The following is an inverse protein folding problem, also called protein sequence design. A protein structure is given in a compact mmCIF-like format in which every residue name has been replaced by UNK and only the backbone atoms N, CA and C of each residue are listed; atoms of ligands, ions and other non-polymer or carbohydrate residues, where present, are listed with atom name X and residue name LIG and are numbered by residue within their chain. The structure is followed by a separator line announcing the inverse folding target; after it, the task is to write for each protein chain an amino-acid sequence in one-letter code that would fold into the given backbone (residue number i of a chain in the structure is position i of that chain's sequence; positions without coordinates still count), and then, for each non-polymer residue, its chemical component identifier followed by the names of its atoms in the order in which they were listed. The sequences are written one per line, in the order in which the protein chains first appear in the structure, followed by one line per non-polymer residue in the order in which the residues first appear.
data_IF_692006383812
#
_entry.id   IF_692006383812
#
_cell.length_a   1.000
_cell.length_b   1.000
_cell.length_c   1.000
_cell.angle_alpha   90.00
_cell.angle_beta   90.00
_cell.angle_gamma   90.00
#
_symmetry.space_group_name_H-M   'P 1'
#
loop_
_entity.id
_entity.type
_entity.pdbx_description
1 polymer ?
#
# COMPACT_ATOMS: atom_id res chain seq x y z
N UNK A 1 16.27 -14.31 8.54
CA UNK A 1 16.08 -15.40 7.64
C UNK A 1 14.51 -15.64 6.54
N UNK A 2 14.79 -15.33 5.48
CA UNK A 2 13.57 -15.41 4.37
C UNK A 2 14.26 -15.06 3.00
N UNK A 3 14.91 -15.91 2.50
CA UNK A 3 15.71 -15.49 0.91
C UNK A 3 14.24 -15.97 0.27
N UNK A 4 12.98 -16.14 -0.16
CA UNK A 4 12.26 -16.87 -0.63
C UNK A 4 11.36 -15.74 -0.55
N UNK A 5 11.46 -15.16 -1.99
CA UNK A 5 9.77 -14.63 -2.31
C UNK A 5 8.53 -14.90 -1.79
N UNK A 6 7.74 -13.86 -0.85
CA UNK A 6 6.36 -14.93 -0.72
C UNK A 6 5.59 -15.55 -1.10
N UNK A 7 5.82 -15.53 -2.71
CA UNK A 7 4.96 -16.23 -3.85
C UNK A 7 5.53 -17.58 -3.42
N UNK A 8 6.57 -17.92 -3.35
CA UNK A 8 7.23 -18.81 -3.66
C UNK A 8 6.94 -19.70 -2.25
N UNK A 9 7.30 -18.99 -1.71
CA UNK A 9 7.10 -19.67 -0.01
C UNK A 9 5.66 -20.20 0.15
N UNK A 10 4.37 -19.11 -0.76
CA UNK A 10 3.11 -19.95 -0.55
C UNK A 10 3.02 -20.89 -1.30
N UNK A 11 3.53 -21.10 -2.73
CA UNK A 11 3.58 -22.22 -3.50
C UNK A 11 3.78 -23.47 -2.52
N UNK A 12 5.02 -23.09 -2.30
CA UNK A 12 5.76 -24.01 -1.41
C UNK A 12 5.20 -24.75 -0.05
N UNK A 13 4.43 -23.91 0.58
CA UNK A 13 3.28 -24.33 1.37
C UNK A 13 2.44 -25.43 1.16
N UNK A 14 2.10 -25.46 0.02
CA UNK A 14 0.98 -26.24 -0.60
C UNK A 14 1.47 -27.82 -0.51
N UNK A 15 3.26 -27.66 -0.51
CA UNK A 15 3.73 -29.18 -0.47
C UNK A 15 4.19 -29.80 1.06
N UNK A 16 4.08 -28.57 2.32
CA UNK A 16 4.19 -29.08 3.40
C UNK A 16 3.52 -28.20 4.57
N UNK A 17 3.49 -28.81 5.38
CA UNK A 17 2.62 -27.94 6.92
C UNK A 17 3.89 -27.50 7.76
N UNK A 18 5.05 -27.91 7.42
CA UNK A 18 6.31 -27.26 7.85
C UNK A 18 6.32 -25.81 7.40
N UNK A 19 6.23 -26.08 5.71
CA UNK A 19 6.72 -25.23 5.17
C UNK A 19 5.55 -23.84 5.51
N UNK A 20 4.32 -24.44 5.28
CA UNK A 20 3.32 -23.22 6.03
C UNK A 20 3.23 -22.12 6.95
N UNK A 21 3.98 -22.40 8.20
CA UNK A 21 4.20 -21.77 9.18
C UNK A 21 5.40 -20.82 8.89
N UNK A 22 6.19 -21.20 8.28
CA UNK A 22 7.36 -20.33 7.80
C UNK A 22 7.14 -18.96 6.84
N UNK A 23 6.19 -18.82 6.24
CA UNK A 23 6.05 -17.35 5.69
C UNK A 23 4.59 -16.85 6.39
N UNK A 24 3.91 -17.44 7.03
CA UNK A 24 3.10 -17.00 7.70
C UNK A 24 3.13 -16.04 8.75
N UNK A 25 4.41 -16.20 9.22
CA UNK A 25 5.72 -15.28 10.05
C UNK A 25 6.79 -14.25 9.33
N UNK A 26 6.46 -13.95 7.91
CA UNK A 26 7.61 -13.07 7.12
C UNK A 26 7.15 -11.42 8.14
N UNK A 27 8.15 -10.90 8.37
CA UNK A 27 8.61 -9.63 8.27
C UNK A 27 7.94 -8.77 7.74
N UNK A 28 8.51 -8.87 6.23
CA UNK A 28 8.40 -8.28 5.01
C UNK A 28 7.55 -8.66 4.10
N UNK A 29 6.46 -7.91 4.10
CA UNK A 29 5.20 -7.97 3.15
C UNK A 29 5.50 -7.42 2.10
N UNK A 30 5.79 -7.60 1.02
CA UNK A 30 5.62 -7.14 -0.45
C UNK A 30 4.80 -7.67 -1.20
N UNK A 31 3.50 -6.49 -1.63
CA UNK A 31 2.77 -7.07 -2.58
C UNK A 31 2.57 -5.79 -4.19
N UNK A 32 3.49 -6.70 -5.26
CA UNK A 32 3.62 -5.79 -6.28
C UNK A 32 3.39 -6.59 -7.39
N UNK A 33 3.24 -5.87 -8.76
CA UNK A 33 3.28 -7.00 -10.35
C UNK A 33 3.92 -7.89 -9.92
N UNK A 34 5.41 -7.93 -9.32
CA UNK A 34 6.89 -9.07 -9.50
C UNK A 34 6.37 -10.07 -8.98
N UNK A 35 6.14 -9.56 -7.25
CA UNK A 35 6.02 -10.28 -6.56
C UNK A 35 4.41 -11.31 -6.62
N UNK A 36 3.64 -10.79 -6.79
CA UNK A 36 2.55 -11.50 -6.75
C UNK A 36 2.35 -12.30 -8.46
N UNK A 37 3.12 -11.97 -9.53
CA UNK A 37 3.23 -12.81 -10.45
C UNK A 37 2.13 -12.45 -11.22
N UNK A 38 1.49 -11.10 -11.70
CA UNK A 38 0.39 -11.28 -12.83
C UNK A 38 0.55 -11.16 -14.21
N UNK A 39 0.00 -11.22 -14.36
CA UNK A 39 0.16 -12.54 -16.46
C UNK A 39 0.17 -10.74 -16.80
N UNK A 40 1.50 -10.72 -17.53
CA UNK A 40 2.24 -9.58 -18.35
C UNK A 40 1.46 -9.51 -19.62
N UNK A 41 0.40 -9.29 -20.11
CA UNK A 41 0.02 -8.91 -21.08
C UNK A 41 0.07 -6.93 -21.18
N UNK A 42 0.01 -6.93 -22.38
CA UNK A 42 0.43 -5.34 -22.83
C UNK A 42 -1.41 -5.16 -22.31
N UNK A 43 -1.95 -4.08 -21.73
CA UNK A 43 -2.80 -3.75 -21.62
C UNK A 43 -3.32 -2.92 -22.65
N UNK A 44 -4.02 -3.04 -23.53
CA UNK A 44 -4.44 -2.54 -24.64
C UNK A 44 -6.16 -2.48 -24.70
N UNK A 45 -6.90 -2.68 -23.50
CA UNK A 45 -8.52 -2.23 -23.38
C UNK A 45 -8.40 -2.67 -21.83
N UNK A 46 -9.64 -2.04 -21.50
CA UNK A 46 -9.96 -1.91 -19.89
C UNK A 46 -10.54 -3.01 -19.52
N UNK A 47 -10.71 -4.64 -20.65
CA UNK A 47 -10.68 -5.81 -19.43
C UNK A 47 -9.28 -6.38 -18.90
N UNK A 48 -8.44 -5.89 -19.92
CA UNK A 48 -7.17 -6.79 -19.13
C UNK A 48 -6.83 -5.85 -17.65
N UNK A 49 -7.32 -4.87 -17.77
CA UNK A 49 -6.56 -4.14 -16.29
C UNK A 49 -7.68 -4.59 -15.65
N UNK A 50 -9.02 -4.87 -15.30
CA UNK A 50 -9.98 -5.36 -14.78
C UNK A 50 -9.69 -6.62 -14.15
N UNK A 51 -9.01 -7.54 -15.17
CA UNK A 51 -8.56 -8.68 -14.96
C UNK A 51 -7.26 -9.08 -14.10
N UNK A 52 -5.91 -7.89 -14.26
CA UNK A 52 -5.65 -7.72 -13.33
C UNK A 52 -5.16 -7.52 -12.07
N UNK A 53 -6.27 -6.54 -11.66
CA UNK A 53 -6.72 -5.89 -10.65
C UNK A 53 -7.20 -7.12 -9.72
N UNK A 54 -8.58 -7.54 -10.32
CA UNK A 54 -9.15 -8.49 -9.73
C UNK A 54 -8.01 -9.98 -9.22
N UNK A 55 -7.35 -10.65 -9.75
CA UNK A 55 -5.96 -11.65 -9.71
C UNK A 55 -4.86 -10.90 -8.68
N UNK A 56 -4.80 -9.71 -8.54
CA UNK A 56 -3.81 -8.85 -7.77
C UNK A 56 -4.50 -9.04 -6.64
N UNK A 57 -5.42 -8.94 -6.37
CA UNK A 57 -6.22 -8.67 -5.10
C UNK A 57 -6.83 -10.33 -4.31
N UNK A 58 -7.19 -10.91 -5.27
CA UNK A 58 -7.49 -12.07 -4.67
C UNK A 58 -6.36 -12.49 -4.51
N UNK A 59 -4.92 -13.07 -4.55
CA UNK A 59 -3.36 -13.15 -4.03
C UNK A 59 -3.46 -12.48 -3.07
N UNK A 60 -3.41 -10.84 -2.97
CA UNK A 60 -3.14 -10.45 -1.67
C UNK A 60 -3.83 -11.03 -0.31
N UNK A 61 -5.37 -10.77 -0.54
CA UNK A 61 -6.60 -10.92 0.58
C UNK A 61 -6.23 -12.53 0.81
N UNK A 62 -5.64 -13.56 -0.12
CA UNK A 62 -5.27 -14.83 0.43
C UNK A 62 -4.04 -14.92 0.84
N UNK A 63 -2.94 -14.22 0.76
CA UNK A 63 -1.86 -14.30 1.70
C UNK A 63 -2.17 -13.24 2.78
N UNK A 64 -2.91 -12.34 2.93
CA UNK A 64 -3.51 -11.83 4.53
C UNK A 64 -4.07 -12.68 5.02
N UNK A 65 -4.79 -13.31 4.58
CA UNK A 65 -5.90 -13.86 5.69
C UNK A 65 -5.45 -15.13 6.27
N UNK A 66 -4.09 -15.31 5.66
CA UNK A 66 -3.61 -16.96 5.98
C UNK A 66 -2.11 -16.31 7.18
N UNK A 67 -1.64 -14.87 6.71
CA UNK A 67 -0.61 -14.31 7.74
C UNK A 67 -0.68 -14.57 8.93
N UNK A 68 -0.24 -14.34 9.94
CA UNK A 68 -0.49 -14.20 11.38
C UNK A 68 -0.77 -12.79 12.04
N UNK A 69 -0.02 -12.03 11.05
CA UNK A 69 0.58 -10.41 11.33
C UNK A 69 1.10 -10.01 12.75
N UNK A 70 1.59 -11.28 13.19
CA UNK A 70 2.77 -10.67 14.18
C UNK A 70 4.11 -10.70 13.75
N UNK A 71 4.88 -9.72 13.89
CA UNK A 71 6.32 -9.52 13.89
C UNK A 71 6.26 -8.89 12.44
N UNK A 72 5.59 -8.36 11.86
CA UNK A 72 5.34 -7.52 10.35
C UNK A 72 6.04 -6.38 10.58
N UNK A 73 7.86 -5.89 10.03
CA UNK A 73 8.23 -5.01 10.24
C UNK A 73 8.04 -4.08 9.01
N UNK A 74 7.75 -4.71 7.78
CA UNK A 74 7.18 -3.34 6.71
C UNK A 74 6.26 -4.14 5.66
N UNK A 75 5.09 -3.25 5.59
CA UNK A 75 4.09 -3.68 4.95
C UNK A 75 4.06 -2.90 3.47
N UNK A 76 4.41 -3.42 2.04
CA UNK A 76 4.28 -2.70 0.84
C UNK A 76 2.82 -3.24 -0.07
N UNK A 77 2.55 -2.24 -0.68
CA UNK A 77 1.39 -2.33 -1.49
C UNK A 77 1.69 -1.17 -2.84
N UNK A 78 1.83 -2.44 -3.92
CA UNK A 78 2.10 -1.33 -5.07
C UNK A 78 1.61 -1.78 -6.25
N UNK A 79 0.36 -1.55 -6.26
CA UNK A 79 -0.58 -1.97 -7.57
C UNK A 79 -1.77 -0.80 -8.05
N UNK A 80 -1.80 -0.41 -8.90
CA UNK A 80 -3.13 0.56 -9.51
C UNK A 80 -4.64 0.01 -9.32
N UNK A 81 -5.26 0.52 -8.25
CA UNK A 81 -6.30 -0.09 -8.16
C UNK A 81 -7.03 1.48 -7.59
N UNK A 82 -8.36 1.12 -7.77
CA UNK A 82 -8.98 2.69 -7.48
C UNK A 82 -9.88 2.37 -6.68
N UNK A 83 -11.32 3.15 -6.40
CA UNK A 83 -12.56 3.19 -5.16
C UNK A 83 -13.28 2.10 -5.45
N UNK A 84 -13.60 1.43 -6.69
CA UNK A 84 -13.91 0.32 -6.94
C UNK A 84 -13.23 -0.93 -6.22
N UNK A 85 -11.93 -1.00 -5.35
CA UNK A 85 -11.43 -1.67 -4.61
C UNK A 85 -11.63 -1.26 -3.62
N UNK A 86 -12.12 -0.75 -2.85
CA UNK A 86 -12.27 0.16 -1.55
C UNK A 86 -12.45 -1.12 -0.63
N UNK A 87 -13.23 -1.80 -0.83
CA UNK A 87 -13.39 -2.76 0.63
C UNK A 87 -11.80 -4.12 1.07
N UNK A 88 -11.48 -4.15 -0.18
CA UNK A 88 -10.46 -4.59 -0.54
C UNK A 88 -8.58 -4.42 0.63
N UNK A 89 -8.48 -2.78 -0.84
CA UNK A 89 -7.75 -1.69 0.08
C UNK A 89 -7.98 -1.59 1.66
N UNK A 90 -9.24 -1.39 2.31
CA UNK A 90 -9.64 -1.24 3.80
C UNK A 90 -8.99 -2.65 4.27
N UNK A 91 -9.61 -3.53 4.35
CA UNK A 91 -8.92 -4.84 5.08
C UNK A 91 -7.59 -4.49 5.15
N UNK A 92 -6.74 -4.61 3.83
CA UNK A 92 -5.55 -4.23 4.22
C UNK A 92 -4.87 -3.62 4.91
N UNK A 93 -5.20 -2.01 5.00
CA UNK A 93 -5.23 -1.09 5.59
C UNK A 93 -5.53 -1.42 7.21
N UNK A 94 -6.68 -2.08 7.55
CA UNK A 94 -6.76 -2.69 9.06
C UNK A 94 -5.92 -3.61 9.15
N UNK A 95 -5.62 -4.81 8.50
CA UNK A 95 -4.59 -5.85 8.64
C UNK A 95 -2.90 -4.94 9.27
N UNK A 96 -2.59 -3.83 8.15
CA UNK A 96 -1.53 -3.11 8.53
C UNK A 96 -1.68 -2.43 10.09
N UNK A 97 -3.02 -1.98 10.50
CA UNK A 97 -3.14 -1.26 11.72
C UNK A 97 -2.75 -2.50 12.66
N UNK A 98 -3.59 -3.60 12.60
CA UNK A 98 -3.38 -4.56 13.74
C UNK A 98 -1.83 -5.07 13.69
N UNK A 99 -1.02 -5.52 12.62
CA UNK A 99 0.03 -5.63 12.62
C UNK A 99 1.23 -4.57 13.46
N UNK A 100 0.99 -3.54 12.87
CA UNK A 100 1.81 -2.26 13.52
C UNK A 100 3.15 -2.54 13.18
N UNK A 101 3.33 -2.27 11.29
CA UNK A 101 4.79 -2.54 10.87
C UNK A 101 5.46 -0.68 11.13
N UNK A 102 6.63 -1.14 11.59
CA UNK A 102 7.56 0.62 11.08
C UNK A 102 7.23 1.07 9.79
N UNK A 103 7.22 0.48 8.89
CA UNK A 103 7.35 0.89 7.29
C UNK A 103 5.95 0.40 7.06
N UNK A 104 5.12 1.20 6.66
CA UNK A 104 4.05 1.21 5.53
C UNK A 104 3.93 1.65 4.05
N UNK A 105 3.43 1.06 3.14
CA UNK A 105 3.63 1.90 1.77
C UNK A 105 2.80 1.60 0.71
N UNK A 106 1.64 2.42 0.78
CA UNK A 106 0.42 2.31 -0.27
C UNK A 106 0.84 3.37 -1.45
N UNK A 107 0.79 2.19 -2.80
CA UNK A 107 0.88 2.73 -3.85
C UNK A 107 -0.06 2.39 -4.86
N UNK A 108 -1.75 3.07 -5.20
CA UNK A 108 -2.61 2.89 -5.52
C UNK A 108 -2.72 3.36 -7.11
N UNK A 109 -0.96 3.57 -7.49
CA UNK A 109 -0.70 3.40 -9.35
C UNK A 109 1.08 2.80 -9.28
N UNK A 110 1.04 2.56 -10.97
CA UNK A 110 1.53 1.52 -11.38
C UNK A 110 2.41 2.32 -11.69
N UNK A 111 2.48 3.84 -12.32
CA UNK A 111 3.11 5.25 -12.18
C UNK A 111 4.68 4.85 -12.18
N UNK A 112 5.92 4.80 -12.93
CA UNK A 112 7.55 5.02 -12.79
C UNK A 112 7.36 6.03 -12.55
N UNK A 113 8.21 6.97 -11.51
CA UNK A 113 8.40 7.85 -11.20
C UNK A 113 8.82 9.07 -12.16
N UNK A 114 9.31 8.23 -13.04
CA UNK A 114 9.95 8.67 -14.83
C UNK A 114 8.96 9.57 -15.42
N UNK A 115 7.62 9.25 -15.34
CA UNK A 115 6.77 9.19 -16.48
C UNK A 115 6.29 10.61 -16.17
N UNK A 116 6.77 11.66 -15.13
CA UNK A 116 6.12 12.93 -15.24
C UNK A 116 6.41 13.66 -16.06
N UNK A 117 7.76 12.91 -16.93
CA UNK A 117 7.79 13.51 -18.23
C UNK A 117 7.18 13.36 -19.75
N UNK A 118 6.60 12.21 -19.79
CA UNK A 118 6.03 11.49 -20.63
C UNK A 118 4.86 11.97 -21.11
N UNK A 119 4.01 12.45 -20.12
CA UNK A 119 2.39 12.62 -20.02
C UNK A 119 2.80 14.16 -21.75
N UNK A 120 3.74 15.20 -21.74
CA UNK A 120 3.39 15.38 -23.01
C UNK A 120 4.33 14.98 -24.05
N UNK A 121 4.23 13.40 -24.52
CA UNK A 121 4.89 12.91 -26.05
C UNK A 121 3.74 12.08 -26.52
N UNK A 122 2.34 11.51 -25.74
CA UNK A 122 1.52 11.21 -26.48
C UNK A 122 0.00 11.65 -26.09
N UNK A 123 -0.64 12.40 -26.94
CA UNK A 123 -1.76 13.45 -27.08
C UNK A 123 -2.74 12.54 -26.17
N UNK A 124 -3.11 13.37 -25.40
CA UNK A 124 -4.52 13.81 -24.54
C UNK A 124 -5.46 13.10 -24.64
N UNK A 125 -5.89 11.48 -24.25
CA UNK A 125 -6.82 10.64 -24.17
C UNK A 125 -6.98 11.35 -22.32
N UNK A 126 -8.05 11.69 -22.22
CA UNK A 126 -8.43 11.86 -21.16
C UNK A 126 -8.96 10.70 -19.87
N UNK A 127 -7.96 9.57 -19.58
CA UNK A 127 -8.40 8.61 -18.70
C UNK A 127 -9.42 8.94 -18.23
N UNK A 128 -10.35 8.70 -18.05
CA UNK A 128 -11.26 9.06 -17.23
C UNK A 128 -10.48 8.40 -15.12
N UNK A 129 -9.93 9.20 -14.74
CA UNK A 129 -9.52 8.48 -13.65
C UNK A 129 -11.01 8.63 -13.10
N UNK A 130 -11.36 7.30 -12.59
CA UNK A 130 -12.08 6.93 -11.39
C UNK A 130 -11.43 7.59 -9.94
N UNK A 131 -12.49 7.66 -9.26
CA UNK A 131 -12.28 8.96 -7.99
C UNK A 131 -11.09 8.20 -6.93
N UNK A 132 -10.35 8.87 -6.55
CA UNK A 132 -9.25 8.14 -5.59
C UNK A 132 -9.90 7.28 -4.53
N UNK A 133 -8.87 5.65 -4.08
CA UNK A 133 -9.42 5.90 -2.84
C UNK A 133 -9.38 6.58 -1.40
N UNK A 134 -10.29 6.85 -0.85
CA UNK A 134 -10.52 7.46 0.26
C UNK A 134 -9.35 6.59 1.55
N UNK A 135 -8.37 6.70 1.75
CA UNK A 135 -7.68 6.45 2.75
C UNK A 135 -8.54 6.60 4.23
N UNK A 136 -9.21 5.47 4.95
CA UNK A 136 -9.06 5.68 6.00
C UNK A 136 -8.60 6.37 7.62
N UNK A 137 -9.31 7.33 8.17
CA UNK A 137 -8.67 8.27 8.64
C UNK A 137 -8.39 7.70 10.39
N UNK A 138 -8.66 6.00 10.58
CA UNK A 138 -8.33 5.30 11.83
C UNK A 138 -6.63 5.18 11.76
N UNK A 139 -6.23 4.93 10.02
CA UNK A 139 -4.63 5.10 10.36
C UNK A 139 -3.52 6.01 11.37
N UNK A 140 -4.18 7.03 11.26
CA UNK A 140 -3.65 8.38 11.97
C UNK A 140 -4.54 8.26 13.39
N UNK A 141 -5.06 7.42 13.74
CA UNK A 141 -5.54 7.44 14.90
C UNK A 141 -3.93 7.55 16.44
N UNK A 142 -3.63 8.21 17.39
CA UNK A 142 -2.45 8.35 18.20
C UNK A 142 -2.20 6.95 18.17
N UNK A 143 -3.13 5.85 18.48
CA UNK A 143 -2.48 4.51 18.78
C UNK A 143 -1.76 3.42 17.75
N UNK A 144 -2.39 3.89 16.37
CA UNK A 144 -2.41 3.13 15.29
C UNK A 144 -0.84 4.12 14.51
N UNK A 145 -0.66 5.22 14.41
CA UNK A 145 0.20 5.61 13.90
C UNK A 145 1.55 5.96 14.59
N UNK A 146 1.58 5.63 16.41
CA UNK A 146 2.50 5.75 16.90
C UNK A 146 4.04 5.24 16.67
N UNK A 147 3.53 3.75 15.74
CA UNK A 147 5.19 2.90 15.55
C UNK A 147 5.54 2.92 14.47
N UNK A 148 4.83 3.80 13.57
CA UNK A 148 5.10 4.39 11.70
C UNK A 148 6.45 5.09 12.46
N UNK A 149 7.52 4.83 11.20
CA UNK A 149 8.75 5.07 11.42
C UNK A 149 8.95 6.10 9.80
N UNK A 150 8.60 5.10 8.87
CA UNK A 150 8.11 5.29 7.36
C UNK A 150 6.96 5.37 6.96
N UNK A 151 6.23 6.39 6.07
CA UNK A 151 4.73 6.07 5.39
C UNK A 151 5.00 7.23 4.32
N UNK A 152 4.26 5.88 3.29
CA UNK A 152 4.43 6.46 1.56
C UNK A 152 2.96 5.79 1.21
N UNK A 153 2.58 7.01 0.69
CA UNK A 153 1.18 7.24 -0.27
C UNK A 153 1.14 7.88 -1.21
N UNK A 154 0.37 6.93 -1.90
CA UNK A 154 0.51 7.78 -3.32
C UNK A 154 -0.52 7.34 -4.47
N UNK A 155 -1.40 8.21 -5.02
CA UNK A 155 -2.37 8.05 -5.88
C UNK A 155 -3.75 7.53 -4.72
N UNK A 156 -4.00 8.66 -3.84
CA UNK A 156 -5.00 8.70 -2.81
C UNK A 156 -5.37 9.75 -2.54
N UNK A 157 -7.01 9.76 -2.11
CA UNK A 157 -7.10 10.93 -1.06
C UNK A 157 -6.86 10.51 0.43
N UNK A 158 -6.73 11.90 1.23
CA UNK A 158 -6.82 11.50 2.90
C UNK A 158 -7.12 12.23 3.91
N UNK A 159 -8.13 12.12 4.73
CA UNK A 159 -8.39 13.14 5.77
C UNK A 159 -7.74 12.90 7.27
N UNK A 160 -7.56 13.92 7.76
CA UNK A 160 -7.11 13.49 9.11
C UNK A 160 -7.97 13.47 9.94
N UNK A 161 -7.90 12.59 11.09
CA UNK A 161 -8.81 12.99 12.24
C UNK A 161 -8.62 14.56 13.34
N UNK A 162 -10.10 14.14 13.63
CA UNK A 162 -9.94 15.37 14.44
C UNK A 162 -8.99 15.49 15.67
N UNK A 163 -8.93 14.41 16.15
CA UNK A 163 -7.83 14.12 17.30
C UNK A 163 -6.31 13.73 17.28
N UNK A 164 -6.14 13.89 15.42
CA UNK A 164 -4.74 13.36 14.68
C UNK A 164 -3.72 14.66 16.62
N UNK A 165 -2.19 13.69 16.48
CA UNK A 165 -1.73 14.63 17.43
C UNK A 165 -0.60 14.67 16.98
N UNK A 166 -0.15 14.28 15.79
CA UNK A 166 0.84 14.25 14.76
C UNK A 166 1.76 12.31 15.18
N UNK A 167 2.36 12.38 14.40
CA UNK A 167 3.95 11.16 13.89
C UNK A 167 4.64 11.42 15.41
N UNK A 168 4.66 10.21 16.29
CA UNK A 168 5.32 10.18 17.11
C UNK A 168 6.63 9.38 17.09
N UNK A 169 7.17 8.63 16.19
CA UNK A 169 7.70 7.98 15.26
C UNK A 169 8.46 8.09 14.02
N UNK A 170 7.87 9.11 13.13
CA UNK A 170 8.26 9.13 11.98
C UNK A 170 9.26 9.42 11.65
N UNK A 171 10.07 9.30 10.90
CA UNK A 171 11.21 9.82 9.98
C UNK A 171 11.44 9.76 8.73
N UNK A 172 10.46 9.41 7.62
CA UNK A 172 10.36 9.46 6.79
C UNK A 172 8.99 9.87 6.38
N UNK A 173 8.00 10.71 5.24
CA UNK A 173 6.68 10.85 4.84
C UNK A 173 7.06 11.37 3.72
N UNK A 174 6.57 10.44 3.04
CA UNK A 174 6.35 10.44 1.19
C UNK A 174 4.99 10.53 0.76
N UNK A 175 4.51 11.45 0.36
CA UNK A 175 3.23 12.00 -0.23
C UNK A 175 3.10 12.44 -1.79
N UNK A 176 2.71 11.28 -2.86
CA UNK A 176 2.70 11.55 -3.89
C UNK A 176 1.31 11.28 -5.16
N UNK A 177 1.23 12.60 -5.52
CA UNK A 177 -0.28 12.25 -6.14
C UNK A 177 -1.18 12.32 -4.90
N UNK A 178 -1.00 12.69 -3.61
CA UNK A 178 -2.45 12.66 -2.62
C UNK A 178 -3.44 13.81 -2.73
N UNK A 179 -4.61 13.49 -2.60
CA UNK A 179 -5.42 14.64 -2.38
C UNK A 179 -6.00 14.72 -0.76
N UNK A 180 -5.54 15.63 -0.53
CA UNK A 180 -5.07 16.28 0.85
C UNK A 180 -5.86 18.07 1.04
N UNK A 181 -6.20 18.69 2.25
CA UNK A 181 -6.61 19.49 2.69
C UNK A 181 -5.13 20.51 2.74
N UNK A 182 -5.55 21.51 2.68
CA UNK A 182 -4.12 22.55 3.63
C UNK A 182 -4.43 23.05 5.11
N UNK A 183 -5.62 22.40 5.31
CA UNK A 183 -5.80 21.64 6.52
C UNK A 183 -4.95 21.22 7.32
N UNK A 184 -5.22 20.03 6.45
CA UNK A 184 -4.39 18.64 7.09
C UNK A 184 -2.97 18.71 6.87
N UNK A 185 -2.66 19.70 5.84
CA UNK A 185 -0.94 19.25 5.64
C UNK A 185 -0.67 20.47 7.26
N UNK A 186 -1.28 21.45 6.78
CA UNK A 186 -1.11 22.42 8.10
C UNK A 186 -0.96 21.52 9.11
N UNK A 187 -1.88 20.59 9.71
CA UNK A 187 -1.87 19.83 10.74
C UNK A 187 -0.34 19.37 11.12
N UNK A 188 -0.62 17.89 10.21
CA UNK A 188 0.36 17.19 9.97
C UNK A 188 2.36 17.96 10.27
N UNK A 189 2.33 19.23 9.61
CA UNK A 189 3.29 19.94 9.73
C UNK A 189 3.65 20.55 10.77
N UNK A 190 2.63 21.26 11.83
CA UNK A 190 2.70 22.12 12.78
C UNK A 190 3.31 20.99 14.09
N UNK A 191 2.42 19.93 13.80
CA UNK A 191 3.06 18.97 15.53
C UNK A 191 4.00 17.76 15.17
N UNK A 192 5.46 18.28 14.56
CA UNK A 192 6.18 17.54 13.98
C UNK A 192 7.50 17.48 15.38
N UNK A 193 7.90 16.45 15.90
CA UNK A 193 8.49 16.34 16.21
C UNK A 193 9.98 15.65 15.61
N UNK A 194 10.24 15.12 14.35
CA UNK A 194 11.40 14.36 14.09
C UNK A 194 11.24 14.29 12.31
N UNK A 195 10.73 15.28 11.56
CA UNK A 195 10.74 14.91 10.02
C UNK A 195 11.98 15.39 9.61
N UNK A 196 13.02 14.32 8.75
CA UNK A 196 14.16 14.76 8.10
C UNK A 196 12.97 14.70 6.19
N UNK A 197 13.48 15.97 5.52
CA UNK A 197 12.34 15.92 4.50
C UNK A 197 13.62 15.61 3.59
N UNK A 198 13.36 14.88 2.69
CA UNK A 198 14.05 14.23 1.37
C UNK A 198 13.53 14.99 0.48
#
# INVERSE_FOLDING_TARGET
MSLLPINDAIRTSVLSRKLKNVWCSHTNLTFDKVTMRTTYFKPSTGYYRWLRAHEFVTKVDTVLHQHSGMGVERMEIRFTLDSKHADHIDRWVNFAIASKPKEFVLSLSDWPKIAFFGELAYGKKRIVREPPYNLTSQLFSPSNCSHLQCLELMSLSLHLPSDFKGFLNLKSLSLVDVSITDEDVACMLSKRNLLEFF
#
